data_IF_793058733846
#
_entry.id   IF_793058733846
#
_cell.length_a   1.000
_cell.length_b   1.000
_cell.length_c   1.000
_cell.angle_alpha   90.00
_cell.angle_beta   90.00
_cell.angle_gamma   90.00
#
_symmetry.space_group_name_H-M   'P 1'
#
loop_
_entity.id
_entity.type
_entity.pdbx_description
1 polymer ?
#
# COMPACT_ATOMS: atom_id res chain seq x y z
N UNK A 1 15.90 44.50 2.81
CA UNK A 1 14.42 44.76 2.57
C UNK A 1 14.50 43.17 1.65
N UNK A 2 15.32 42.96 0.25
CA UNK A 2 15.65 42.22 -0.29
C UNK A 2 15.52 40.90 0.43
N UNK A 3 16.53 40.74 1.46
CA UNK A 3 16.75 39.42 1.94
C UNK A 3 15.39 38.91 2.93
N UNK A 4 14.71 39.96 3.93
CA UNK A 4 13.21 39.83 4.14
C UNK A 4 12.74 39.13 3.28
N UNK A 5 12.38 39.45 2.37
CA UNK A 5 11.82 39.07 1.49
C UNK A 5 11.76 37.73 0.78
N UNK A 6 12.84 37.62 0.59
CA UNK A 6 13.90 35.97 0.68
C UNK A 6 13.08 34.92 1.51
N UNK A 7 13.67 35.49 2.96
CA UNK A 7 13.04 34.70 4.01
C UNK A 7 11.86 33.76 4.21
N UNK A 8 10.93 35.25 3.80
CA UNK A 8 9.22 35.01 3.62
C UNK A 8 8.82 34.30 2.47
N UNK A 9 9.76 33.84 1.23
CA UNK A 9 9.48 32.92 0.02
C UNK A 9 10.37 32.43 0.60
N UNK A 10 11.15 31.55 1.31
CA UNK A 10 11.76 30.61 1.64
C UNK A 10 11.03 30.13 2.96
N UNK A 11 10.51 30.52 3.69
CA UNK A 11 9.59 30.62 4.56
C UNK A 11 10.41 30.44 6.26
N UNK A 12 11.19 30.99 6.20
CA UNK A 12 12.33 31.10 7.34
C UNK A 12 11.68 31.90 8.25
N UNK A 13 10.78 32.74 7.87
CA UNK A 13 10.47 34.01 9.21
C UNK A 13 9.28 33.42 9.59
N UNK A 14 8.45 31.74 9.22
CA UNK A 14 7.59 31.13 10.01
C UNK A 14 8.36 30.43 10.97
N UNK A 15 9.61 29.45 10.35
CA UNK A 15 10.41 29.09 11.19
C UNK A 15 10.87 29.69 12.02
N UNK A 16 11.92 30.45 12.00
CA UNK A 16 12.49 31.40 13.18
C UNK A 16 11.32 31.73 13.97
N UNK A 17 9.90 32.65 14.10
CA UNK A 17 9.13 32.66 14.91
C UNK A 17 8.83 31.65 15.54
N UNK A 18 8.50 30.73 15.15
CA UNK A 18 8.36 29.17 15.98
C UNK A 18 9.92 29.00 16.99
N UNK A 19 10.60 29.21 15.93
CA UNK A 19 12.32 28.86 17.15
C UNK A 19 12.50 30.10 18.07
N UNK A 20 11.55 31.49 17.86
CA UNK A 20 12.24 32.13 18.93
C UNK A 20 10.78 32.09 20.13
N UNK A 21 9.80 31.54 19.77
CA UNK A 21 8.71 31.72 20.79
C UNK A 21 8.74 30.15 21.54
N UNK A 22 10.12 28.78 21.32
CA UNK A 22 10.31 27.89 22.14
C UNK A 22 10.55 27.85 23.40
N UNK A 23 10.19 27.02 24.27
CA UNK A 23 10.61 27.06 25.78
C UNK A 23 11.86 26.28 25.89
N UNK A 24 12.79 27.61 26.27
CA UNK A 24 13.80 27.74 27.11
C UNK A 24 14.68 26.34 27.76
N UNK A 25 15.40 25.94 27.17
CA UNK A 25 16.13 25.17 28.34
C UNK A 25 14.81 23.16 28.04
N UNK A 26 14.96 23.39 26.57
CA UNK A 26 13.91 22.01 25.94
C UNK A 26 14.84 21.09 26.11
N UNK A 27 14.78 19.70 26.51
CA UNK A 27 15.67 18.88 25.64
C UNK A 27 14.53 18.37 24.21
N UNK A 28 15.40 17.73 23.81
CA UNK A 28 15.32 17.00 22.20
C UNK A 28 13.94 16.45 22.10
N UNK A 29 13.53 15.80 23.24
CA UNK A 29 12.68 15.51 22.88
C UNK A 29 10.82 16.19 22.99
N UNK A 30 11.17 17.35 24.25
CA UNK A 30 10.17 17.81 24.55
C UNK A 30 10.24 19.33 23.21
N UNK A 31 10.90 19.80 22.56
CA UNK A 31 11.34 20.53 21.70
C UNK A 31 10.90 19.97 20.06
N UNK A 32 10.96 18.64 20.10
CA UNK A 32 9.98 17.79 18.85
C UNK A 32 9.06 18.01 18.78
N UNK A 33 8.42 17.58 20.02
CA UNK A 33 6.64 17.94 20.35
C UNK A 33 6.26 19.15 20.19
N UNK A 34 6.98 20.40 20.72
CA UNK A 34 6.32 21.06 20.38
C UNK A 34 6.58 22.13 18.88
N UNK A 35 7.45 21.64 18.93
CA UNK A 35 7.69 21.99 16.73
C UNK A 35 6.44 21.42 16.40
N UNK A 36 6.23 19.82 16.41
CA UNK A 36 4.65 19.47 16.01
C UNK A 36 3.45 20.00 16.01
N UNK A 37 3.79 20.63 17.48
CA UNK A 37 2.69 21.16 17.57
C UNK A 37 2.16 22.60 17.19
N UNK A 38 2.81 23.21 17.33
CA UNK A 38 3.31 24.40 16.63
C UNK A 38 2.40 24.65 14.80
N UNK A 39 3.47 23.66 14.13
CA UNK A 39 2.84 23.76 12.73
C UNK A 39 1.43 22.56 13.15
N UNK A 40 1.09 22.22 13.94
CA UNK A 40 -0.06 21.73 14.22
C UNK A 40 -0.10 20.05 13.24
N UNK A 41 0.80 19.45 13.07
CA UNK A 41 1.13 18.45 12.74
C UNK A 41 0.54 17.06 13.83
N UNK A 42 -0.13 16.13 13.04
CA UNK A 42 -0.66 15.01 14.01
C UNK A 42 0.27 13.78 13.52
N UNK A 43 0.32 12.67 13.98
CA UNK A 43 1.35 11.60 13.55
C UNK A 43 0.36 10.68 13.62
N UNK A 44 -0.48 10.23 12.33
CA UNK A 44 -1.17 9.09 12.36
C UNK A 44 -0.26 7.71 12.21
N UNK A 45 0.26 6.88 13.27
CA UNK A 45 0.93 5.64 13.22
C UNK A 45 -0.31 4.50 13.02
N UNK A 46 0.74 3.60 11.85
CA UNK A 46 -0.09 2.39 11.42
C UNK A 46 1.11 1.35 12.05
N UNK A 47 0.16 0.20 12.30
CA UNK A 47 0.61 -1.23 12.95
C UNK A 47 1.83 -0.48 13.99
N UNK A 48 1.19 0.17 15.19
CA UNK A 48 1.46 0.56 16.36
C UNK A 48 2.13 -0.53 17.17
N UNK A 49 1.69 -1.71 17.02
CA UNK A 49 2.34 -2.58 18.29
C UNK A 49 3.34 -2.47 17.78
N UNK A 50 4.28 -2.65 16.36
CA UNK A 50 5.04 -3.05 15.60
C UNK A 50 6.65 -2.04 16.72
N UNK A 51 5.70 -0.52 17.06
CA UNK A 51 6.56 0.03 17.86
C UNK A 51 6.99 -0.65 19.20
N UNK A 52 6.14 -1.29 19.76
CA UNK A 52 6.42 -1.57 20.78
C UNK A 52 7.30 -2.90 21.19
N UNK A 53 7.46 -3.28 19.37
CA UNK A 53 8.36 -4.58 19.63
C UNK A 53 9.78 -3.91 19.24
N UNK A 54 10.19 -2.81 19.15
CA UNK A 54 11.47 -2.07 18.95
C UNK A 54 12.11 -2.43 19.75
N UNK A 55 13.32 -3.38 19.79
CA UNK A 55 13.88 -3.47 21.30
C UNK A 55 14.68 -2.32 22.27
N UNK A 56 14.10 -2.75 23.09
CA UNK A 56 14.52 -1.65 24.23
C UNK A 56 16.18 -1.15 24.47
N UNK A 57 16.90 -2.58 24.05
CA UNK A 57 18.44 -2.62 24.36
C UNK A 57 18.75 -3.05 22.71
N UNK A 58 19.98 -3.09 22.76
CA UNK A 58 20.88 -3.42 21.57
C UNK A 58 20.84 -2.99 20.17
N UNK A 59 21.69 -2.81 19.44
CA UNK A 59 21.71 -2.30 17.97
C UNK A 59 20.67 -1.99 17.05
N UNK A 60 20.06 -1.07 17.07
CA UNK A 60 19.00 -0.51 16.51
C UNK A 60 19.07 -0.16 14.86
N UNK A 61 18.16 -0.13 13.71
CA UNK A 61 18.35 0.27 12.92
C UNK A 61 17.22 0.79 12.78
N UNK A 62 16.57 2.12 12.47
CA UNK A 62 15.12 2.47 11.78
C UNK A 62 15.70 2.86 10.68
N UNK A 63 14.98 2.56 9.60
CA UNK A 63 15.21 3.29 8.19
C UNK A 63 14.09 3.30 7.40
N UNK A 64 13.53 4.48 6.62
CA UNK A 64 13.02 4.90 6.33
C UNK A 64 13.19 5.81 4.91
N UNK A 65 11.94 5.74 4.20
CA UNK A 65 12.06 6.62 2.67
C UNK A 65 11.89 8.03 3.31
N UNK A 66 12.19 9.04 2.01
CA UNK A 66 12.66 10.23 2.73
C UNK A 66 11.26 11.02 1.88
N UNK A 67 10.29 11.09 2.06
CA UNK A 67 9.05 12.10 1.03
C UNK A 67 9.15 13.71 1.22
N UNK A 68 9.42 14.07 2.27
CA UNK A 68 9.36 15.42 2.96
C UNK A 68 10.17 16.25 3.02
N UNK A 69 11.57 15.71 3.83
CA UNK A 69 12.25 16.00 3.80
C UNK A 69 12.77 16.54 5.86
N UNK A 70 12.35 17.52 6.30
CA UNK A 70 12.37 17.87 7.98
C UNK A 70 11.46 17.02 8.49
N UNK A 71 10.43 17.09 8.30
CA UNK A 71 9.31 17.10 8.93
C UNK A 71 9.43 15.39 9.28
N UNK A 72 9.34 14.47 8.55
CA UNK A 72 9.65 13.14 9.12
C UNK A 72 10.72 13.31 9.85
N UNK A 73 11.98 13.44 9.41
CA UNK A 73 13.06 13.10 10.62
C UNK A 73 12.23 13.91 11.97
N UNK A 74 11.80 14.90 12.51
CA UNK A 74 10.97 15.03 13.14
C UNK A 74 10.18 14.31 14.44
N UNK A 75 8.76 14.07 13.10
CA UNK A 75 7.69 13.29 13.57
C UNK A 75 8.51 11.46 13.84
N UNK A 76 9.42 11.01 13.42
CA UNK A 76 10.10 9.84 13.45
C UNK A 76 10.65 9.99 14.33
N UNK A 77 11.48 11.03 14.67
CA UNK A 77 12.41 11.09 16.00
C UNK A 77 11.89 10.79 17.39
N UNK A 78 10.08 11.96 17.24
CA UNK A 78 9.36 11.87 18.29
C UNK A 78 8.87 10.63 19.06
N UNK A 79 8.35 9.82 17.76
CA UNK A 79 7.87 8.51 18.02
C UNK A 79 8.75 7.62 18.69
N UNK A 80 10.26 7.46 18.30
CA UNK A 80 10.77 6.58 18.24
C UNK A 80 11.74 6.75 19.90
N UNK A 81 11.90 8.09 20.36
CA UNK A 81 12.02 8.31 21.55
C UNK A 81 10.83 7.59 22.63
N UNK A 82 10.17 7.73 22.61
CA UNK A 82 8.96 7.20 23.25
C UNK A 82 9.71 5.57 24.10
N UNK A 83 10.58 4.91 22.87
CA UNK A 83 10.60 3.61 23.75
C UNK A 83 12.14 3.86 23.07
N UNK A 84 12.94 4.26 22.67
CA UNK A 84 14.57 4.41 22.48
C UNK A 84 14.59 5.74 22.89
N UNK A 85 15.16 6.08 24.03
CA UNK A 85 15.63 7.31 24.59
C UNK A 85 17.03 7.90 23.98
N UNK A 86 17.94 6.65 23.70
CA UNK A 86 19.43 6.77 23.27
C UNK A 86 19.27 6.90 21.88
N UNK A 87 18.16 6.95 21.31
CA UNK A 87 17.86 7.62 19.39
C UNK A 87 18.90 8.58 19.43
N UNK A 88 19.67 8.26 18.14
CA UNK A 88 20.65 9.15 16.88
C UNK A 88 19.68 9.08 15.82
N UNK A 89 19.90 10.53 15.37
CA UNK A 89 19.52 10.44 13.79
C UNK A 89 20.67 11.03 12.69
N UNK A 90 20.67 10.26 12.07
CA UNK A 90 21.63 10.90 11.08
C UNK A 90 21.35 11.43 9.95
N UNK A 91 21.81 13.20 9.93
CA UNK A 91 20.82 14.02 9.08
C UNK A 91 22.22 14.63 8.88
N UNK A 92 21.62 16.32 7.70
CA UNK A 92 22.28 17.37 7.58
C UNK A 92 23.25 17.92 8.70
N UNK A 93 24.37 17.84 8.63
CA UNK A 93 25.56 18.73 9.26
C UNK A 93 24.63 20.11 9.79
N UNK A 94 23.91 20.67 9.15
CA UNK A 94 23.15 22.06 9.19
C UNK A 94 22.10 22.25 10.39
N UNK A 95 21.57 20.78 10.45
CA UNK A 95 20.54 20.83 11.54
C UNK A 95 21.26 20.66 12.76
N UNK A 96 22.79 20.18 13.05
CA UNK A 96 22.88 20.16 14.24
C UNK A 96 23.05 22.06 14.77
N UNK A 97 22.76 22.69 13.62
CA UNK A 97 23.30 24.04 14.74
C UNK A 97 21.92 24.31 15.53
N UNK A 98 20.99 23.74 15.55
CA UNK A 98 20.14 23.51 16.43
C UNK A 98 19.93 22.95 17.81
N UNK A 99 20.97 23.64 19.05
CA UNK A 99 20.99 23.39 19.96
C UNK A 99 20.09 21.87 20.90
N UNK A 100 18.89 22.67 20.64
CA UNK A 100 17.92 21.53 21.45
C UNK A 100 18.18 19.83 20.82
N UNK A 101 18.63 20.34 19.59
CA UNK A 101 18.90 19.00 18.49
C UNK A 101 20.18 18.54 18.28
N UNK A 102 20.91 19.16 19.42
CA UNK A 102 22.55 18.95 18.68
C UNK A 102 22.90 17.66 19.46
N UNK A 103 22.51 16.95 20.33
CA UNK A 103 22.65 15.79 20.99
C UNK A 103 21.78 14.62 20.45
N UNK A 104 20.80 14.62 19.67
CA UNK A 104 19.78 13.86 19.22
C UNK A 104 20.72 13.58 17.33
N UNK A 105 21.54 14.38 17.06
CA UNK A 105 21.71 14.53 15.45
C UNK A 105 23.16 14.36 15.21
N UNK A 106 23.19 13.38 14.38
CA UNK A 106 24.60 12.85 13.57
C UNK A 106 24.99 13.71 12.19
N UNK A 107 25.32 14.35 12.27
CA UNK A 107 25.55 15.44 10.95
C UNK A 107 26.59 14.89 9.81
N UNK A 108 26.04 14.79 8.46
CA UNK A 108 26.74 14.39 7.78
C UNK A 108 26.54 15.48 6.62
N UNK A 109 27.83 15.88 5.80
CA UNK A 109 27.35 17.08 4.33
C UNK A 109 27.22 15.62 3.45
N UNK A 110 25.65 16.10 2.80
CA UNK A 110 25.07 15.59 1.71
C UNK A 110 24.96 16.25 0.64
N UNK A 111 25.51 17.57 0.47
CA UNK A 111 26.14 18.72 -0.37
C UNK A 111 27.17 18.90 -1.52
N UNK A 112 28.52 18.32 0.08
CA UNK A 112 30.00 18.65 -1.25
C UNK A 112 30.19 17.54 -1.87
N UNK A 113 30.86 17.78 -3.10
CA UNK A 113 31.44 17.08 -4.06
C UNK A 113 32.35 16.45 -2.89
N UNK A 114 33.06 16.88 -2.12
CA UNK A 114 33.97 16.27 -1.40
C UNK A 114 33.70 15.27 -0.04
N UNK A 115 32.23 15.27 0.06
CA UNK A 115 31.57 14.48 1.09
C UNK A 115 32.33 13.47 2.02
N UNK A 116 33.25 12.93 0.87
CA UNK A 116 33.85 11.05 1.74
C UNK A 116 35.08 11.62 2.99
N UNK A 117 35.69 12.78 3.05
CA UNK A 117 36.79 13.59 3.85
C UNK A 117 35.43 13.98 5.09
N UNK A 118 34.49 14.80 5.15
CA UNK A 118 34.40 15.66 5.75
C UNK A 118 33.13 14.73 6.55
N UNK A 119 32.63 13.44 6.11
CA UNK A 119 31.77 12.96 6.90
C UNK A 119 32.11 11.76 7.75
N UNK A 120 33.53 11.57 7.21
CA UNK A 120 34.47 10.41 8.67
C UNK A 120 33.87 10.99 9.92
N UNK A 121 33.70 11.58 10.47
CA UNK A 121 33.56 11.80 12.04
C UNK A 121 31.94 11.34 12.26
N UNK A 122 31.07 12.03 11.41
CA UNK A 122 29.47 11.34 11.92
C UNK A 122 29.77 10.21 11.42
N UNK A 123 30.13 9.56 10.41
CA UNK A 123 29.84 8.33 10.37
C UNK A 123 30.64 7.39 11.63
N UNK A 124 32.03 7.95 12.61
CA UNK A 124 32.36 7.13 13.15
C UNK A 124 31.61 7.30 14.70
N UNK A 125 30.91 8.39 13.92
CA UNK A 125 29.52 8.62 15.65
C UNK A 125 28.19 7.50 15.31
N UNK A 126 28.29 6.81 14.39
CA UNK A 126 27.36 6.29 14.21
C UNK A 126 27.72 4.86 13.96
N UNK A 127 29.00 4.13 14.03
CA UNK A 127 29.67 3.58 14.38
C UNK A 127 29.55 3.06 15.73
N UNK A 128 30.52 3.96 16.21
CA UNK A 128 30.27 4.19 18.11
C UNK A 128 29.26 3.92 19.26
N UNK A 129 28.19 4.51 17.96
CA UNK A 129 26.92 4.42 18.70
C UNK A 129 26.26 3.15 19.02
N UNK A 130 26.23 2.40 17.33
CA UNK A 130 25.96 0.93 16.81
C UNK A 130 26.79 0.01 18.13
N UNK A 131 27.54 0.07 18.05
CA UNK A 131 28.93 -0.42 19.02
C UNK A 131 28.58 -0.60 20.23
N UNK A 132 27.71 0.64 20.93
CA UNK A 132 27.50 0.63 22.37
C UNK A 132 26.19 0.34 22.45
N UNK A 133 25.17 -0.67 21.26
CA UNK A 133 23.82 -1.06 21.72
C UNK A 133 22.53 0.34 20.91
N UNK A 134 23.07 1.14 20.79
CA UNK A 134 22.52 2.13 20.62
C UNK A 134 21.42 2.19 19.10
N UNK A 135 20.58 2.91 19.35
CA UNK A 135 19.15 3.17 18.21
C UNK A 135 19.96 4.15 17.05
N UNK A 136 20.04 3.79 16.03
CA UNK A 136 20.06 4.87 15.12
C UNK A 136 19.03 4.75 13.89
N UNK A 137 18.38 6.21 13.71
CA UNK A 137 17.33 6.58 12.70
C UNK A 137 18.04 6.72 11.04
N UNK A 138 17.93 6.10 10.04
CA UNK A 138 18.42 6.21 8.92
C UNK A 138 17.83 6.62 7.76
N UNK A 139 17.90 8.08 7.11
CA UNK A 139 17.33 8.24 5.44
C UNK A 139 18.12 7.73 4.66
N UNK A 140 18.55 6.51 3.56
CA UNK A 140 19.20 5.91 2.99
C UNK A 140 19.62 6.48 2.07
N UNK A 141 18.68 7.21 1.33
CA UNK A 141 18.38 7.82 -0.13
C UNK A 141 19.32 8.78 0.03
N UNK A 142 19.37 9.62 1.06
CA UNK A 142 20.41 10.78 1.22
C UNK A 142 19.84 11.77 1.35
N UNK A 143 18.82 11.57 0.16
CA UNK A 143 18.13 13.24 -0.47
C UNK A 143 16.66 12.80 -0.50
N UNK A 144 15.93 13.91 -0.12
CA UNK A 144 14.52 14.10 -0.50
C UNK A 144 13.95 13.37 -1.69
N UNK A 145 12.81 12.59 -1.87
CA UNK A 145 12.70 11.61 -2.87
C UNK A 145 12.28 12.85 -4.29
N UNK A 146 11.93 12.12 -4.94
CA UNK A 146 12.08 13.24 -6.66
C UNK A 146 11.02 12.08 -7.49
N UNK A 147 10.76 13.01 -8.60
CA UNK A 147 9.62 12.62 -9.54
C UNK A 147 10.39 12.10 -10.46
N UNK A 148 10.18 11.03 -10.97
CA UNK A 148 10.77 10.26 -11.77
C UNK A 148 9.87 10.04 -12.93
N UNK A 149 9.96 10.51 -14.27
CA UNK A 149 9.27 10.70 -15.42
C UNK A 149 9.14 9.56 -15.93
N UNK A 150 10.15 8.48 -16.01
CA UNK A 150 9.89 7.12 -16.04
C UNK A 150 8.72 6.02 -15.65
N UNK A 151 8.45 6.13 -14.39
CA UNK A 151 7.56 5.53 -13.96
C UNK A 151 6.15 6.73 -12.95
N UNK A 152 6.47 7.61 -13.54
CA UNK A 152 5.43 8.76 -13.12
C UNK A 152 5.05 8.92 -11.96
N UNK A 153 6.16 8.75 -10.94
CA UNK A 153 6.07 8.61 -9.73
C UNK A 153 7.04 9.44 -8.29
N UNK A 154 6.60 9.67 -7.09
CA UNK A 154 7.63 10.09 -6.47
C UNK A 154 8.45 9.13 -5.68
N UNK A 155 9.98 9.24 -5.97
CA UNK A 155 10.71 7.76 -5.33
C UNK A 155 11.49 8.25 -4.92
N UNK A 156 12.37 7.49 -3.65
CA UNK A 156 13.48 7.77 -3.02
C UNK A 156 14.73 6.93 -4.55
N UNK A 157 15.91 8.10 -4.23
CA UNK A 157 16.83 7.64 -4.62
C UNK A 157 16.91 6.53 -4.17
N UNK A 158 18.25 5.68 -5.42
CA UNK A 158 19.00 4.37 -4.79
C UNK A 158 19.95 5.02 -3.54
N UNK A 159 19.48 3.27 -2.63
CA UNK A 159 19.62 3.45 -1.43
C UNK A 159 21.02 3.40 -1.09
N UNK A 160 21.92 4.19 -0.13
CA UNK A 160 23.15 3.64 -0.34
C UNK A 160 23.52 2.59 0.80
N UNK A 161 24.78 2.15 0.56
CA UNK A 161 25.00 0.48 1.36
C UNK A 161 25.09 0.90 2.64
N UNK A 162 25.72 1.50 2.99
CA UNK A 162 26.16 2.19 4.49
C UNK A 162 24.72 1.69 4.84
N UNK A 163 23.67 1.22 4.68
CA UNK A 163 22.81 0.63 5.78
C UNK A 163 23.09 -0.98 5.84
N UNK A 164 23.14 -1.32 4.79
CA UNK A 164 23.23 -2.98 5.09
C UNK A 164 25.06 -3.27 5.55
N UNK A 165 25.89 -2.22 5.51
CA UNK A 165 27.05 -2.67 5.87
C UNK A 165 27.03 -2.63 7.37
N UNK A 166 26.23 -1.49 8.18
CA UNK A 166 25.99 -1.13 9.25
C UNK A 166 25.05 -2.41 10.07
N UNK A 167 23.80 -2.94 9.27
CA UNK A 167 23.08 -3.84 9.97
C UNK A 167 23.85 -5.91 9.93
N UNK A 168 24.75 -5.54 8.73
CA UNK A 168 25.96 -6.40 9.04
C UNK A 168 26.53 -6.62 9.87
N UNK A 169 27.62 -5.45 10.15
CA UNK A 169 28.40 -5.23 10.99
C UNK A 169 28.49 -5.51 12.71
N UNK A 170 26.84 -4.82 12.99
CA UNK A 170 26.60 -4.86 14.34
C UNK A 170 25.38 -5.21 14.95
N UNK A 171 24.70 -6.32 13.80
CA UNK A 171 24.02 -7.11 13.83
C UNK A 171 22.63 -6.67 14.33
N UNK A 172 22.58 -5.58 13.88
CA UNK A 172 21.45 -5.02 14.11
C UNK A 172 20.11 -5.75 13.51
N UNK A 173 18.91 -5.17 14.83
CA UNK A 173 17.45 -5.28 14.25
C UNK A 173 17.25 -4.20 13.72
N UNK A 174 16.59 -4.44 12.35
CA UNK A 174 16.37 -3.33 11.72
C UNK A 174 14.79 -2.56 11.46
N UNK A 175 14.09 -1.87 11.58
CA UNK A 175 12.91 -1.36 12.00
C UNK A 175 13.11 -0.40 10.46
N UNK A 176 12.25 -1.91 9.22
CA UNK A 176 11.62 -0.73 8.51
C UNK A 176 10.12 0.05 9.09
N UNK A 177 10.27 1.78 8.14
CA UNK A 177 9.31 2.45 8.73
C UNK A 177 9.07 3.19 6.74
N UNK A 178 7.65 3.44 6.64
CA UNK A 178 7.21 3.80 5.74
C UNK A 178 6.09 5.31 5.93
N UNK A 179 7.17 6.34 5.31
CA UNK A 179 6.36 7.97 5.49
C UNK A 179 5.75 7.93 4.60
N UNK A 180 4.29 8.29 4.67
CA UNK A 180 3.22 8.92 3.47
C UNK A 180 3.08 10.11 3.37
N UNK A 181 2.82 10.68 2.27
CA UNK A 181 3.22 11.83 1.50
C UNK A 181 3.84 12.42 0.44
N UNK A 182 3.64 14.10 0.28
CA UNK A 182 4.46 14.58 -0.89
C UNK A 182 4.38 15.98 -0.55
N UNK A 183 5.71 16.67 -1.34
CA UNK A 183 5.74 17.83 -0.86
C UNK A 183 4.97 18.68 -2.20
N UNK A 184 4.90 20.04 -2.27
CA UNK A 184 4.30 20.60 -3.33
C UNK A 184 4.66 20.52 -4.96
N UNK A 185 4.07 20.31 -5.47
CA UNK A 185 4.26 20.23 -7.33
C UNK A 185 5.35 21.52 -7.55
N UNK A 186 5.56 22.63 -7.11
CA UNK A 186 6.85 23.46 -7.19
C UNK A 186 7.85 23.04 -7.03
N UNK A 187 7.75 22.44 -5.85
CA UNK A 187 9.48 21.88 -4.76
C UNK A 187 10.05 21.00 -6.31
N UNK A 188 8.77 19.94 -7.15
CA UNK A 188 9.72 18.61 -7.80
C UNK A 188 9.86 19.52 -9.25
N UNK A 189 9.00 20.47 -9.32
CA UNK A 189 9.16 20.90 -10.54
C UNK A 189 10.51 22.06 -10.20
N UNK A 190 11.15 22.96 -9.50
CA UNK A 190 12.52 23.46 -8.71
C UNK A 190 13.49 22.36 -9.10
N UNK A 191 13.22 21.45 -8.65
CA UNK A 191 14.14 20.01 -8.72
C UNK A 191 14.61 19.53 -10.05
N UNK A 192 13.37 19.40 -10.90
CA UNK A 192 14.01 19.35 -12.28
C UNK A 192 14.87 20.83 -12.88
N UNK A 193 14.57 21.45 -12.90
CA UNK A 193 15.62 22.87 -13.22
C UNK A 193 16.89 22.50 -12.66
N UNK A 194 16.78 22.64 -11.12
CA UNK A 194 17.92 22.46 -10.67
C UNK A 194 18.24 21.90 -9.34
N UNK A 195 18.95 20.71 -8.71
CA UNK A 195 18.59 19.97 -7.49
C UNK A 195 18.89 20.62 -6.33
N UNK A 196 19.90 22.09 -6.42
CA UNK A 196 20.01 23.03 -5.13
C UNK A 196 18.72 23.33 -4.78
N UNK A 197 17.82 23.99 -6.09
CA UNK A 197 16.48 24.50 -6.02
C UNK A 197 15.89 23.86 -4.85
N UNK A 198 15.53 23.03 -4.84
CA UNK A 198 14.89 21.85 -4.09
C UNK A 198 15.45 21.69 -2.44
N UNK A 199 16.05 21.71 -2.11
CA UNK A 199 16.55 22.04 -1.21
C UNK A 199 16.62 23.17 -0.25
N UNK A 200 16.69 24.68 -1.39
CA UNK A 200 16.91 25.78 -0.70
C UNK A 200 14.94 25.57 -0.44
N UNK A 201 14.06 24.90 -0.82
CA UNK A 201 12.76 25.01 -1.08
C UNK A 201 12.70 24.45 0.12
N UNK A 202 13.16 23.17 1.06
CA UNK A 202 12.74 22.74 2.11
C UNK A 202 12.31 23.55 3.27
N UNK A 203 13.09 24.60 3.76
CA UNK A 203 11.98 25.31 4.86
C UNK A 203 10.82 25.67 5.15
N UNK A 204 10.67 26.33 3.10
CA UNK A 204 9.36 26.60 3.06
C UNK A 204 7.94 25.16 2.85
N UNK A 205 8.58 23.59 2.39
CA UNK A 205 7.89 22.98 2.29
C UNK A 205 7.38 22.53 3.72
N UNK A 206 8.54 22.69 5.11
CA UNK A 206 7.96 22.54 6.43
C UNK A 206 7.20 23.27 7.06
N UNK A 207 6.99 24.68 6.67
CA UNK A 207 5.94 25.43 6.96
C UNK A 207 5.23 25.48 6.21
N UNK A 208 4.98 25.27 5.41
CA UNK A 208 3.86 25.25 4.96
C UNK A 208 2.89 23.83 5.24
N UNK A 209 3.08 22.91 6.05
CA UNK A 209 2.67 21.75 6.61
C UNK A 209 1.86 21.70 7.83
N UNK A 210 1.03 23.28 8.04
CA UNK A 210 0.71 23.61 8.82
C UNK A 210 -0.92 22.96 8.69
N UNK A 211 -0.81 21.94 9.73
CA UNK A 211 -2.42 20.75 10.15
C UNK A 211 -1.91 19.70 8.99
N UNK A 212 -1.27 19.42 8.86
CA UNK A 212 -0.75 18.29 8.14
C UNK A 212 -1.20 17.01 8.89
N UNK A 213 -1.73 16.07 8.59
CA UNK A 213 -1.58 14.64 9.01
C UNK A 213 -0.46 13.33 8.22
N UNK A 214 0.66 13.55 9.30
CA UNK A 214 1.41 12.52 8.71
C UNK A 214 1.43 11.00 8.85
N UNK A 215 0.99 9.92 7.77
CA UNK A 215 1.08 8.98 8.00
C UNK A 215 2.50 8.20 8.28
N UNK A 216 2.55 7.48 9.22
CA UNK A 216 3.64 6.82 9.52
C UNK A 216 3.33 4.96 9.60
N UNK A 217 4.02 3.99 9.36
CA UNK A 217 3.99 3.07 8.98
C UNK A 217 4.71 2.36 9.08
N UNK A 218 4.98 1.79 10.59
CA UNK A 218 5.60 0.62 11.02
C UNK A 218 5.76 -0.74 10.47
N UNK A 219 7.43 -1.13 9.85
CA UNK A 219 6.71 -2.43 9.85
C UNK A 219 7.11 -3.50 11.24
N UNK A 220 7.21 -4.86 11.10
CA UNK A 220 8.10 -5.65 12.01
C UNK A 220 9.70 -5.30 12.21
N UNK A 221 9.90 -5.45 13.48
CA UNK A 221 11.38 -5.42 13.76
C UNK A 221 11.92 -6.95 12.94
N UNK A 222 13.09 -6.65 11.68
CA UNK A 222 13.39 -7.79 11.19
C UNK A 222 14.91 -7.96 12.24
N UNK A 223 14.95 -9.42 12.99
CA UNK A 223 15.96 -9.82 13.49
C UNK A 223 17.38 -9.85 12.80
N UNK A 224 18.25 -9.65 13.12
CA UNK A 224 19.64 -9.52 12.53
C UNK A 224 20.31 -11.60 12.10
N UNK A 225 19.73 -12.23 12.55
CA UNK A 225 19.44 -13.83 11.80
C UNK A 225 18.94 -14.20 10.56
N UNK A 226 17.74 -13.37 10.33
CA UNK A 226 17.12 -13.35 8.92
C UNK A 226 17.96 -12.25 7.87
N UNK A 227 18.63 -11.06 8.39
CA UNK A 227 19.71 -10.63 7.59
C UNK A 227 21.29 -11.26 7.57
N UNK A 228 21.47 -11.87 8.42
CA UNK A 228 22.65 -13.07 8.09
C UNK A 228 22.80 -14.04 6.98
N UNK A 229 21.55 -14.09 6.49
CA UNK A 229 21.09 -15.33 5.50
C UNK A 229 21.16 -14.38 4.00
N UNK A 230 21.24 -13.14 4.05
CA UNK A 230 21.59 -12.86 2.55
C UNK A 230 22.98 -12.26 2.27
N UNK A 231 23.40 -12.71 1.28
CA UNK A 231 25.10 -12.91 0.78
C UNK A 231 25.92 -11.64 1.12
N UNK A 232 25.19 -10.31 0.91
CA UNK A 232 26.18 -9.38 0.89
C UNK A 232 25.22 -8.02 1.33
N UNK A 233 26.05 -6.87 1.88
CA UNK A 233 25.73 -5.80 2.37
C UNK A 233 24.79 -5.27 1.31
N UNK A 234 25.24 -5.27 -0.19
CA UNK A 234 23.93 -4.90 -1.22
C UNK A 234 22.66 -5.32 -1.28
N UNK A 235 22.55 -6.85 -0.85
CA UNK A 235 21.52 -7.24 -0.30
C UNK A 235 20.52 -7.52 0.24
N UNK A 236 21.39 -7.37 1.33
CA UNK A 236 20.49 -6.36 2.73
C UNK A 236 19.53 -4.73 2.56
N UNK A 237 20.83 -4.17 1.78
CA UNK A 237 20.27 -2.69 1.78
C UNK A 237 19.08 -3.26 0.48
N UNK A 238 18.96 -3.79 -0.38
CA UNK A 238 17.93 -3.92 -1.35
C UNK A 238 16.64 -4.65 -0.54
N UNK A 239 16.89 -5.11 0.38
CA UNK A 239 15.89 -6.30 1.14
C UNK A 239 15.19 -5.50 2.10
N UNK A 240 15.98 -4.34 2.73
CA UNK A 240 15.61 -3.14 3.78
C UNK A 240 14.98 -2.21 2.79
N UNK A 241 15.30 -1.69 1.51
CA UNK A 241 14.59 -0.87 1.06
C UNK A 241 13.15 -1.68 -0.08
N UNK A 242 13.13 -2.81 -0.03
CA UNK A 242 11.55 -3.74 -0.26
C UNK A 242 10.63 -3.53 0.89
N UNK A 243 11.39 -4.33 2.10
CA UNK A 243 10.95 -3.97 2.99
C UNK A 243 9.98 -3.02 3.71
N UNK A 244 10.55 -1.92 3.24
CA UNK A 244 9.82 -0.24 3.45
C UNK A 244 9.40 -0.04 2.62
N UNK A 245 9.32 -0.26 1.16
CA UNK A 245 8.52 0.26 0.28
C UNK A 245 7.01 -0.77 0.56
N UNK A 246 7.03 -2.66 0.64
CA UNK A 246 6.17 -2.90 0.94
C UNK A 246 5.07 -2.39 2.04
N UNK A 247 5.46 -1.56 3.15
CA UNK A 247 4.64 -0.76 3.67
C UNK A 247 3.57 0.41 2.93
N UNK A 248 4.49 0.42 1.72
CA UNK A 248 3.37 1.90 1.14
C UNK A 248 1.64 1.38 0.86
N UNK A 249 1.52 -0.15 0.59
CA UNK A 249 0.33 -0.15 0.73
C UNK A 249 -0.64 -0.14 1.55
N UNK A 250 -0.08 -0.74 2.77
CA UNK A 250 -0.43 -0.24 4.12
C UNK A 250 -1.01 1.15 4.65
N UNK A 251 -0.15 2.01 4.08
CA UNK A 251 -0.61 3.49 4.11
C UNK A 251 -1.24 3.97 2.92
N UNK A 252 -1.59 3.49 2.29
CA UNK A 252 -2.51 4.09 0.82
C UNK A 252 -4.09 3.87 0.82
N UNK A 253 -4.04 2.52 2.18
CA UNK A 253 -5.88 2.47 2.41
C UNK A 253 -6.52 3.59 2.87
N UNK A 254 -5.78 4.19 3.58
CA UNK A 254 -6.42 5.31 4.33
C UNK A 254 -6.34 6.72 3.86
N UNK A 255 -5.60 7.73 2.95
CA UNK A 255 -5.63 8.24 1.76
C UNK A 255 -6.83 8.39 1.34
N UNK A 256 -7.47 6.81 0.58
CA UNK A 256 -8.66 6.69 -0.25
C UNK A 256 -9.58 6.52 0.32
N UNK A 257 -10.04 5.77 1.73
CA UNK A 257 -11.07 6.53 2.74
C UNK A 257 -11.31 7.54 2.88
N UNK A 258 -10.38 8.80 2.69
CA UNK A 258 -10.86 10.39 3.18
C UNK A 258 -11.13 10.88 1.54
N UNK A 259 -11.06 10.10 0.34
CA UNK A 259 -11.29 10.68 -0.84
C UNK A 259 -12.90 10.50 -1.43
N UNK A 260 -13.25 9.38 -0.73
CA UNK A 260 -14.59 8.59 -1.42
C UNK A 260 -15.67 9.08 -0.45
N UNK A 261 -17.00 9.96 -0.61
CA UNK A 261 -18.17 9.06 0.00
C UNK A 261 -18.83 7.83 -0.55
N UNK A 262 -18.07 7.25 0.10
CA UNK A 262 -18.87 5.76 0.17
C UNK A 262 -20.54 5.43 0.22
N UNK A 263 -21.01 5.28 -0.61
CA UNK A 263 -22.32 5.65 -1.00
C UNK A 263 -22.62 4.18 -0.03
N UNK A 264 -23.80 4.52 0.95
CA UNK A 264 -24.72 3.74 2.02
C UNK A 264 -25.02 2.49 1.39
N UNK A 265 -24.92 1.30 1.29
CA UNK A 265 -25.15 0.29 1.09
C UNK A 265 -26.42 0.03 1.44
N UNK A 266 -27.67 -0.10 0.62
CA UNK A 266 -29.12 0.28 0.75
C UNK A 266 -29.86 -1.49 0.32
N UNK A 267 -30.36 -1.87 1.28
CA UNK A 267 -30.83 -3.32 0.87
C UNK A 267 -32.17 -3.10 0.32
N UNK A 268 -32.33 -3.89 -0.76
CA UNK A 268 -33.59 -2.60 -1.66
C UNK A 268 -35.08 -4.10 -1.90
N UNK A 269 -34.23 -5.28 -1.43
CA UNK A 269 -35.50 -6.22 -1.61
C UNK A 269 -35.79 -7.07 -0.37
N UNK A 270 -36.84 -7.48 -0.02
CA UNK A 270 -36.98 -8.17 1.55
C UNK A 270 -36.78 -9.55 1.02
N UNK A 271 -36.80 -10.27 2.36
CA UNK A 271 -36.01 -11.84 2.34
C UNK A 271 -37.12 -12.48 1.73
N UNK A 272 -38.70 -12.43 1.54
CA UNK A 272 -39.46 -13.18 1.20
C UNK A 272 -39.53 -13.13 -0.53
N UNK A 273 -39.23 -11.77 -1.39
CA UNK A 273 -39.31 -11.22 -2.57
C UNK A 273 -38.22 -12.21 -3.01
N UNK A 274 -37.10 -12.75 -2.35
CA UNK A 274 -35.45 -12.80 -2.51
C UNK A 274 -35.74 -14.30 -2.73
N UNK A 275 -36.55 -15.12 -2.06
CA UNK A 275 -36.96 -16.54 -1.92
C UNK A 275 -37.86 -16.83 -2.74
N UNK A 276 -38.81 -16.03 -2.87
CA UNK A 276 -39.86 -15.90 -4.07
C UNK A 276 -39.06 -16.03 -5.74
N UNK A 277 -37.96 -15.09 -6.11
CA UNK A 277 -37.39 -14.96 -7.02
C UNK A 277 -36.07 -16.29 -7.45
N UNK A 278 -35.88 -16.14 -6.13
CA UNK A 278 -34.35 -17.88 -6.33
C UNK A 278 -35.52 -18.98 -6.72
N UNK A 279 -36.89 -18.92 -6.04
CA UNK A 279 -37.48 -20.37 -6.75
C UNK A 279 -38.28 -20.15 -7.87
N UNK A 280 -38.01 -19.00 -8.56
CA UNK A 280 -38.34 -19.20 -9.76
C UNK A 280 -37.04 -19.23 -11.22
N UNK A 281 -36.15 -19.63 -10.28
CA UNK A 281 -34.88 -20.25 -10.47
C UNK A 281 -34.76 -21.98 -10.96
N UNK A 282 -35.65 -22.48 -10.39
CA UNK A 282 -35.90 -23.63 -10.49
C UNK A 282 -34.85 -24.57 -11.50
N UNK A 283 -35.17 -24.42 -12.92
CA UNK A 283 -34.62 -24.69 -14.05
C UNK A 283 -33.24 -24.72 -14.06
N UNK A 284 -32.53 -23.38 -13.08
CA UNK A 284 -31.23 -23.53 -13.62
C UNK A 284 -30.28 -23.76 -12.29
N UNK A 285 -31.42 -24.87 -11.40
CA UNK A 285 -30.72 -25.54 -10.50
C UNK A 285 -29.67 -26.48 -11.13
N UNK A 286 -28.54 -26.43 -10.36
CA UNK A 286 -27.35 -27.16 -10.28
C UNK A 286 -27.18 -28.28 -9.38
N UNK A 287 -27.09 -27.97 -8.04
CA UNK A 287 -26.56 -28.57 -6.98
C UNK A 287 -27.94 -28.15 -5.73
N UNK A 288 -28.18 -29.38 -5.12
CA UNK A 288 -28.70 -28.96 -3.67
C UNK A 288 -28.36 -29.59 -2.79
N UNK A 289 -27.68 -29.08 -1.31
CA UNK A 289 -26.85 -29.66 -0.29
C UNK A 289 -27.57 -29.14 1.01
N UNK A 290 -28.45 -30.11 1.52
CA UNK A 290 -28.51 -29.34 2.95
C UNK A 290 -29.99 -27.87 2.88
N UNK A 291 -29.29 -26.92 3.59
CA UNK A 291 -29.50 -25.54 3.48
C UNK A 291 -29.06 -24.29 2.25
N UNK A 292 -28.40 -25.64 1.57
CA UNK A 292 -27.93 -24.57 0.35
C UNK A 292 -27.97 -24.74 -1.13
N UNK A 293 -27.86 -24.19 -1.98
CA UNK A 293 -28.52 -24.32 -3.13
C UNK A 293 -27.76 -23.78 -4.41
N UNK A 294 -27.04 -24.35 -5.60
CA UNK A 294 -26.52 -23.47 -6.50
C UNK A 294 -26.92 -23.60 -7.34
N UNK A 295 -27.03 -22.22 -7.94
CA UNK A 295 -27.73 -22.01 -9.62
C UNK A 295 -26.66 -21.22 -10.50
N UNK A 296 -27.07 -21.25 -11.74
CA UNK A 296 -26.37 -20.49 -12.86
C UNK A 296 -27.05 -20.15 -13.97
N UNK A 297 -27.94 -19.08 -13.63
CA UNK A 297 -28.55 -18.29 -14.64
C UNK A 297 -27.93 -17.11 -15.79
N UNK A 298 -28.96 -17.23 -16.80
CA UNK A 298 -28.96 -15.74 -17.42
C UNK A 298 -29.17 -14.72 -16.87
N UNK A 299 -28.26 -13.49 -16.91
CA UNK A 299 -28.88 -12.21 -15.97
C UNK A 299 -30.22 -11.74 -16.48
N UNK A 300 -30.74 -11.96 -17.57
CA UNK A 300 -32.43 -11.49 -17.41
C UNK A 300 -33.07 -12.18 -16.94
N UNK A 301 -33.12 -13.52 -16.06
CA UNK A 301 -33.83 -14.23 -14.84
C UNK A 301 -33.74 -13.68 -14.03
N UNK A 302 -32.64 -13.65 -13.30
CA UNK A 302 -32.08 -13.10 -12.35
C UNK A 302 -32.84 -11.59 -11.48
N UNK A 303 -33.75 -10.98 -11.99
CA UNK A 303 -34.15 -10.00 -11.43
C UNK A 303 -33.93 -9.32 -10.02
N UNK A 304 -34.25 -9.49 -8.92
CA UNK A 304 -33.90 -9.12 -7.60
C UNK A 304 -32.52 -10.11 -7.14
N UNK A 305 -32.56 -10.65 -7.56
CA UNK A 305 -31.02 -11.55 -7.65
C UNK A 305 -30.02 -11.19 -7.28
N UNK A 306 -29.97 -10.83 -9.11
CA UNK A 306 -28.74 -9.61 -9.20
C UNK A 306 -28.78 -8.74 -8.23
N UNK A 307 -29.77 -7.96 -8.10
CA UNK A 307 -29.09 -6.96 -6.99
C UNK A 307 -28.51 -7.12 -6.03
N UNK A 308 -28.92 -8.39 -5.16
CA UNK A 308 -28.72 -8.88 -3.85
C UNK A 308 -27.30 -9.64 -4.51
N UNK A 309 -26.84 -10.26 -5.59
CA UNK A 309 -25.61 -10.93 -6.04
C UNK A 309 -23.90 -9.80 -6.34
N UNK A 310 -24.88 -8.14 -6.60
CA UNK A 310 -24.06 -7.09 -6.66
C UNK A 310 -23.65 -6.36 -5.58
N UNK A 311 -24.89 -6.35 -4.63
CA UNK A 311 -24.91 -5.86 -3.35
C UNK A 311 -23.41 -6.96 -1.91
N UNK A 312 -23.86 -7.94 -2.22
CA UNK A 312 -22.60 -9.00 -1.64
C UNK A 312 -21.72 -8.56 -2.19
N UNK A 313 -21.08 -8.68 -3.40
CA UNK A 313 -19.94 -8.65 -4.18
C UNK A 313 -19.17 -6.87 -3.82
N UNK A 314 -20.31 -6.06 -3.56
CA UNK A 314 -19.36 -4.60 -3.61
C UNK A 314 -18.99 -4.71 -1.80
N UNK A 315 -19.93 -5.36 -1.33
CA UNK A 315 -19.50 -5.48 0.58
C UNK A 315 -18.49 -6.32 0.61
N UNK A 316 -17.85 -7.53 -0.33
CA UNK A 316 -16.66 -8.36 0.37
C UNK A 316 -15.29 -7.24 -0.86
N UNK A 317 -15.85 -6.76 -2.05
CA UNK A 317 -14.90 -6.31 -2.62
C UNK A 317 -14.77 -4.73 -1.57
N UNK A 318 -15.12 -4.49 -1.19
CA UNK A 318 -15.18 -3.52 -0.21
C UNK A 318 -13.89 -3.44 0.95
N UNK A 319 -13.98 -5.00 1.66
CA UNK A 319 -13.30 -4.93 2.54
C UNK A 319 -11.92 -5.48 2.07
N UNK A 320 -11.58 -5.89 0.94
CA UNK A 320 -10.26 -6.09 0.32
C UNK A 320 -9.49 -4.57 -0.19
N UNK A 321 -10.56 -3.77 -0.19
CA UNK A 321 -9.97 -2.20 -1.33
C UNK A 321 -10.15 -2.08 -2.57
N UNK A 322 -11.00 -3.26 -3.39
CA UNK A 322 -11.69 -3.39 -4.39
C UNK A 322 -13.00 -2.96 -4.86
N UNK A 323 -13.56 -2.70 -4.31
CA UNK A 323 -15.04 -2.22 -4.05
C UNK A 323 -14.99 -1.02 -5.21
N UNK A 324 -16.31 -0.63 -5.56
CA UNK A 324 -16.60 0.04 -6.59
C UNK A 324 -16.80 1.67 -5.97
N UNK A 325 -17.46 1.57 -4.52
CA UNK A 325 -17.24 2.30 -3.48
C UNK A 325 -19.48 3.10 -3.85
N UNK A 326 -19.65 2.33 -4.49
CA UNK A 326 -21.29 2.50 -5.35
C UNK A 326 -22.04 1.60 -4.39
N UNK A 327 -23.42 1.90 -4.17
CA UNK A 327 -24.04 1.08 -3.78
C UNK A 327 -24.14 0.00 -3.97
N UNK A 328 -23.78 -0.94 -4.80
CA UNK A 328 -23.60 -2.04 -5.53
C UNK A 328 -22.65 -2.37 -6.74
N UNK A 329 -22.29 -3.39 -7.06
CA UNK A 329 -21.01 -3.17 -7.91
C UNK A 329 -21.94 -4.55 -9.00
N UNK A 330 -22.45 -3.50 -10.13
CA UNK A 330 -22.53 -4.27 -11.26
C UNK A 330 -21.86 -3.37 -12.54
N UNK A 331 -21.99 -4.40 -13.77
CA UNK A 331 -21.20 -2.83 -15.09
C UNK A 331 -22.05 -3.88 -15.56
N UNK A 332 -21.30 -3.01 -16.89
CA UNK A 332 -21.65 -3.24 -18.78
C UNK A 332 -21.45 -4.77 -19.03
N UNK A 333 -21.19 -5.48 -18.36
CA UNK A 333 -20.76 -6.98 -19.13
C UNK A 333 -21.47 -7.96 -18.24
N UNK A 334 -22.16 -7.62 -17.07
CA UNK A 334 -22.86 -8.85 -16.46
C UNK A 334 -24.07 -8.68 -16.59
N UNK A 335 -24.93 -8.06 -18.24
CA UNK A 335 -25.71 -8.58 -18.92
C UNK A 335 -24.68 -9.80 -19.82
N UNK A 336 -24.10 -10.08 -20.31
CA UNK A 336 -23.40 -10.84 -21.37
C UNK A 336 -23.23 -12.04 -20.46
N UNK A 337 -23.00 -12.59 -19.41
CA UNK A 337 -22.42 -13.66 -18.77
C UNK A 337 -23.77 -14.37 -17.39
N UNK A 338 -23.48 -15.67 -17.81
CA UNK A 338 -24.42 -16.37 -16.62
C UNK A 338 -23.86 -16.18 -15.24
N UNK A 339 -24.98 -16.32 -13.89
CA UNK A 339 -24.20 -15.47 -12.71
C UNK A 339 -24.08 -17.22 -12.02
N UNK A 340 -23.32 -17.93 -11.72
CA UNK A 340 -23.36 -18.74 -10.58
C UNK A 340 -23.39 -18.53 -9.09
N UNK A 341 -24.25 -18.74 -8.48
CA UNK A 341 -24.18 -18.25 -6.92
C UNK A 341 -24.96 -19.51 -6.33
N UNK A 342 -24.16 -19.09 -4.87
CA UNK A 342 -24.81 -20.13 -3.67
C UNK A 342 -25.90 -19.37 -3.22
N UNK A 343 -26.72 -20.17 -2.40
CA UNK A 343 -27.73 -19.53 -2.03
C UNK A 343 -27.94 -20.37 -0.49
N UNK A 344 -27.96 -19.65 0.57
CA UNK A 344 -29.04 -19.88 1.64
C UNK A 344 -29.96 -20.16 1.98
N UNK A 345 -30.91 -21.18 1.86
CA UNK A 345 -32.59 -21.29 1.84
C UNK A 345 -32.57 -20.57 3.38
N UNK A 346 -31.82 -21.00 4.55
CA UNK A 346 -32.19 -20.81 5.69
C UNK A 346 -32.37 -19.44 6.14
N UNK A 347 -31.33 -18.56 5.93
CA UNK A 347 -31.21 -17.22 5.87
C UNK A 347 -31.37 -15.95 4.78
N UNK A 348 -31.80 -16.64 3.65
CA UNK A 348 -32.36 -16.05 2.33
C UNK A 348 -31.39 -14.92 1.80
N UNK A 349 -30.38 -15.85 2.16
CA UNK A 349 -28.60 -14.73 1.13
C UNK A 349 -27.91 -15.19 0.60
N UNK A 350 -27.31 -14.61 -0.38
CA UNK A 350 -26.53 -15.11 -1.22
C UNK A 350 -25.26 -14.93 -0.53
N UNK A 351 -24.34 -16.41 -0.78
CA UNK A 351 -22.98 -17.02 0.01
C UNK A 351 -22.15 -16.53 -0.70
N UNK A 352 -21.62 -16.39 -2.01
CA UNK A 352 -20.99 -16.49 -2.86
C UNK A 352 -21.59 -16.32 -4.45
N UNK A 353 -20.94 -16.13 -5.46
CA UNK A 353 -20.93 -15.97 -6.98
C UNK A 353 -19.58 -16.12 -7.75
N UNK A 354 -20.05 -16.38 -8.95
CA UNK A 354 -18.80 -16.40 -9.92
C UNK A 354 -19.87 -15.88 -10.72
N UNK A 355 -19.53 -14.86 -12.24
CA UNK A 355 -19.63 -14.79 -13.50
C UNK A 355 -18.93 -15.51 -14.11
N UNK A 356 -19.51 -16.16 -15.18
CA UNK A 356 -19.53 -16.99 -16.18
C UNK A 356 -19.73 -16.62 -17.00
N UNK A 357 -18.58 -16.72 -18.55
CA UNK A 357 -18.76 -16.31 -19.77
C UNK A 357 -18.42 -17.21 -20.83
N UNK A 358 -19.40 -18.09 -21.43
CA UNK A 358 -19.16 -18.96 -22.25
C UNK A 358 -18.25 -17.92 -23.98
N UNK A 359 -17.36 -17.99 -24.05
CA UNK A 359 -16.57 -17.29 -25.00
C UNK A 359 -16.77 -17.04 -26.47
N UNK A 360 -17.01 -18.02 -26.83
CA UNK A 360 -17.87 -18.44 -28.34
C UNK A 360 -19.20 -17.60 -28.71
N UNK A 361 -19.99 -17.50 -27.48
CA UNK A 361 -21.28 -17.38 -27.34
C UNK A 361 -21.09 -15.56 -26.80
N UNK A 362 -20.16 -15.14 -26.39
CA UNK A 362 -20.28 -13.69 -26.23
C UNK A 362 -19.35 -13.35 -27.33
N UNK A 363 -18.73 -13.40 -27.78
CA UNK A 363 -18.11 -13.09 -29.26
C UNK A 363 -18.67 -13.18 -29.97
N UNK A 364 -19.63 -14.18 -30.46
CA UNK A 364 -20.51 -14.05 -31.35
C UNK A 364 -21.64 -13.18 -31.36
N UNK A 365 -21.75 -12.79 -30.04
CA UNK A 365 -22.57 -11.86 -29.99
C UNK A 365 -22.41 -10.44 -30.30
N UNK A 366 -21.13 -9.76 -29.29
CA UNK A 366 -20.91 -8.96 -28.93
C UNK A 366 -19.33 -8.70 -29.42
N UNK A 367 -18.81 -9.39 -30.38
CA UNK A 367 -16.81 -9.50 -30.75
C UNK A 367 -16.23 -9.80 -29.38
N UNK A 368 -15.05 -9.63 -29.39
CA UNK A 368 -13.87 -9.75 -28.47
C UNK A 368 -14.00 -8.76 -27.36
N UNK A 369 -14.70 -7.47 -27.67
CA UNK A 369 -14.73 -6.46 -27.17
C UNK A 369 -16.21 -6.97 -25.84
N UNK A 370 -16.75 -7.54 -25.66
CA UNK A 370 -17.96 -8.40 -24.95
C UNK A 370 -17.01 -9.29 -24.10
N UNK A 371 -16.39 -8.91 -24.05
CA UNK A 371 -15.35 -10.31 -22.60
C UNK A 371 -14.67 -9.10 -22.28
N UNK A 372 -14.62 -9.17 -20.50
CA UNK A 372 -14.24 -8.61 -19.18
C UNK A 372 -12.85 -8.59 -19.41
N UNK A 373 -12.08 -9.48 -19.59
CA UNK A 373 -10.80 -9.73 -19.63
C UNK A 373 -10.22 -9.13 -21.10
N UNK A 374 -10.98 -8.67 -21.66
CA UNK A 374 -10.46 -7.60 -22.75
C UNK A 374 -10.44 -6.08 -22.45
N UNK A 375 -11.49 -5.83 -21.18
CA UNK A 375 -11.02 -4.62 -20.77
C UNK A 375 -9.39 -4.16 -20.21
N UNK A 376 -9.25 -5.10 -19.48
CA UNK A 376 -8.00 -5.35 -18.41
C UNK A 376 -6.88 -5.40 -19.54
N UNK A 377 -6.70 -6.79 -20.30
CA UNK A 377 -5.71 -7.15 -21.35
C UNK A 377 -5.81 -6.37 -22.74
N UNK A 378 -4.65 -6.40 -23.27
CA UNK A 378 -4.87 -6.19 -24.70
C UNK A 378 -4.51 -7.49 -25.28
N UNK A 379 -5.33 -7.99 -26.07
CA UNK A 379 -5.60 -9.39 -27.08
C UNK A 379 -6.38 -9.31 -28.11
N UNK A 380 -6.27 -10.22 -28.78
CA UNK A 380 -7.22 -9.86 -30.29
C UNK A 380 -8.00 -11.52 -30.72
N UNK A 381 -8.67 -11.49 -31.68
CA UNK A 381 -9.39 -12.48 -32.15
C UNK A 381 -8.80 -13.94 -32.35
N UNK A 382 -6.95 -13.82 -32.51
CA UNK A 382 -6.49 -14.97 -32.68
C UNK A 382 -6.06 -15.05 -31.41
N UNK A 383 -5.68 -14.60 -30.44
CA UNK A 383 -5.90 -15.04 -28.96
C UNK A 383 -7.20 -16.37 -28.76
N UNK A 384 -8.41 -15.43 -29.36
CA UNK A 384 -9.57 -16.14 -28.89
C UNK A 384 -9.51 -17.35 -29.82
N UNK A 385 -9.22 -17.33 -30.81
CA UNK A 385 -9.77 -18.51 -32.05
C UNK A 385 -8.12 -19.48 -30.76
N UNK A 386 -7.47 -19.65 -30.61
CA UNK A 386 -6.27 -20.50 -29.88
C UNK A 386 -6.55 -20.98 -28.52
N UNK A 387 -7.54 -20.29 -27.77
CA UNK A 387 -7.78 -20.80 -27.20
C UNK A 387 -9.16 -21.80 -27.11
N UNK A 388 -9.84 -21.90 -28.13
CA UNK A 388 -11.26 -22.40 -28.62
C UNK A 388 -12.34 -22.34 -27.89
N UNK A 389 -12.89 -23.06 -27.34
CA UNK A 389 -14.31 -23.36 -26.68
C UNK A 389 -13.61 -22.85 -25.19
N UNK A 390 -13.84 -21.90 -24.66
CA UNK A 390 -13.39 -21.76 -23.21
C UNK A 390 -14.41 -20.97 -22.31
N UNK A 391 -14.58 -21.14 -20.79
CA UNK A 391 -15.75 -19.99 -20.01
C UNK A 391 -14.25 -18.89 -19.56
N UNK A 392 -15.02 -17.84 -19.63
CA UNK A 392 -14.43 -16.75 -18.49
C UNK A 392 -15.03 -16.60 -17.31
N UNK A 393 -14.27 -17.10 -16.28
CA UNK A 393 -15.00 -17.03 -15.02
C UNK A 393 -13.94 -15.69 -14.18
N UNK A 394 -14.75 -14.69 -13.54
CA UNK A 394 -15.05 -13.26 -13.10
C UNK A 394 -15.73 -13.37 -11.86
N UNK A 395 -15.23 -12.06 -11.11
CA UNK A 395 -16.37 -11.51 -10.32
C UNK A 395 -16.64 -12.37 -9.17
N UNK A 396 -15.46 -13.33 -8.69
CA UNK A 396 -15.68 -14.51 -7.86
C UNK A 396 -15.32 -13.41 -6.13
N UNK A 397 -16.18 -14.02 -5.67
CA UNK A 397 -16.26 -14.09 -3.72
C UNK A 397 -16.97 -14.94 -3.49
N UNK A 398 -16.99 -14.73 -2.06
CA UNK A 398 -17.95 -15.62 -0.45
C UNK A 398 -17.44 -14.31 0.28
N UNK A 399 -18.87 -14.35 0.60
CA UNK A 399 -19.87 -13.23 1.80
C UNK A 399 -18.88 -13.40 2.80
N UNK A 400 -18.29 -12.43 3.51
CA UNK A 400 -17.85 -12.40 4.69
C UNK A 400 -17.74 -13.19 5.56
N UNK A 401 -19.13 -13.35 6.00
CA UNK A 401 -20.15 -14.29 6.90
C UNK A 401 -19.77 -15.50 6.60
N UNK A 402 -19.09 -16.26 5.36
CA UNK A 402 -19.14 -17.59 5.11
C UNK A 402 -18.13 -17.79 4.69
N UNK A 403 -16.69 -16.95 4.87
CA UNK A 403 -15.21 -17.27 3.69
C UNK A 403 -14.52 -18.38 5.43
N UNK A 404 -15.17 -17.92 6.26
CA UNK A 404 -14.60 -19.06 6.99
C UNK A 404 -15.13 -20.73 7.48
N UNK A 405 -16.21 -20.64 6.17
CA UNK A 405 -16.80 -22.40 6.10
C UNK A 405 -16.45 -22.46 4.85
N UNK A 406 -15.47 -23.79 5.04
CA UNK A 406 -15.13 -24.73 3.57
C UNK A 406 -16.25 -24.71 2.90
N UNK A 407 -17.35 -25.28 2.99
CA UNK A 407 -18.45 -25.93 2.26
C UNK A 407 -18.90 -24.71 1.03
N UNK A 408 -18.95 -23.44 1.25
CA UNK A 408 -19.25 -22.56 0.25
C UNK A 408 -17.97 -22.26 -0.62
N UNK A 409 -17.25 -22.68 -0.81
CA UNK A 409 -16.07 -22.76 -1.38
C UNK A 409 -16.60 -24.05 -2.54
N UNK A 410 -16.74 -25.12 -1.62
CA UNK A 410 -16.25 -26.71 -2.12
C UNK A 410 -17.69 -26.82 -3.03
N UNK A 411 -19.14 -25.90 -3.16
CA UNK A 411 -20.59 -26.13 -3.70
C UNK A 411 -20.38 -25.29 -4.74
N UNK A 412 -19.61 -23.88 -4.58
CA UNK A 412 -19.42 -23.29 -6.14
C UNK A 412 -18.58 -23.84 -7.00
N UNK A 413 -17.37 -24.46 -6.47
CA UNK A 413 -16.39 -25.20 -6.97
C UNK A 413 -17.40 -26.52 -7.93
N UNK A 414 -18.07 -27.10 -7.27
CA UNK A 414 -18.60 -28.57 -7.84
C UNK A 414 -19.62 -27.77 -8.74
N UNK A 415 -20.31 -26.65 -8.53
CA UNK A 415 -21.18 -25.84 -9.71
C UNK A 415 -20.27 -25.67 -10.76
N UNK A 416 -19.33 -25.42 -10.57
CA UNK A 416 -18.46 -25.09 -11.89
C UNK A 416 -18.17 -26.57 -12.60
N UNK A 417 -17.61 -27.34 -12.07
CA UNK A 417 -17.87 -28.88 -12.31
C UNK A 417 -18.85 -29.72 -12.79
N UNK A 418 -20.13 -28.92 -12.32
CA UNK A 418 -21.10 -29.64 -13.19
C UNK A 418 -21.93 -28.61 -14.22
N UNK A 419 -21.36 -27.44 -14.72
CA UNK A 419 -21.45 -26.78 -15.88
C UNK A 419 -20.48 -27.46 -16.64
N UNK A 420 -18.69 -27.67 -16.93
CA UNK A 420 -18.22 -28.67 -17.15
C UNK A 420 -18.76 -29.83 -18.15
N UNK A 421 -19.20 -30.52 -16.76
CA UNK A 421 -19.75 -31.48 -17.08
C UNK A 421 -21.08 -32.04 -17.79
N UNK A 422 -21.92 -30.59 -18.15
CA UNK A 422 -23.09 -30.38 -19.01
C UNK A 422 -22.51 -29.53 -20.37
N UNK A 423 -21.26 -29.33 -20.33
CA UNK A 423 -21.00 -28.36 -21.55
C UNK A 423 -19.76 -29.07 -21.85
N UNK A 424 -19.41 -30.56 -22.14
CA UNK A 424 -18.17 -31.37 -22.53
C UNK A 424 -17.34 -30.65 -23.36
N UNK A 425 -17.64 -29.76 -24.45
CA UNK A 425 -16.38 -29.16 -25.39
C UNK A 425 -15.47 -27.56 -24.88
N UNK A 426 -16.17 -27.60 -23.19
CA UNK A 426 -15.77 -26.04 -22.93
C UNK A 426 -14.60 -26.96 -22.04
N UNK A 427 -13.00 -27.06 -22.51
CA UNK A 427 -12.05 -27.59 -22.01
C UNK A 427 -11.17 -26.93 -21.24
N UNK A 428 -11.20 -25.21 -21.68
CA UNK A 428 -10.18 -24.36 -20.66
C UNK A 428 -11.26 -22.98 -19.90
N UNK A 429 -11.06 -22.92 -18.36
CA UNK A 429 -10.87 -22.01 -17.98
C UNK A 429 -10.20 -21.13 -17.69
N UNK A 430 -10.12 -20.03 -17.90
CA UNK A 430 -9.48 -18.57 -17.72
C UNK A 430 -10.13 -17.32 -17.14
N UNK A 431 -9.62 -16.78 -16.36
CA UNK A 431 -10.06 -15.39 -15.44
C UNK A 431 -9.00 -14.20 -15.48
N UNK A 432 -9.48 -13.37 -14.66
CA UNK A 432 -8.66 -12.53 -14.30
C UNK A 432 -8.37 -12.70 -13.04
N UNK A 433 -7.16 -13.03 -12.05
CA UNK A 433 -6.58 -12.61 -10.51
C UNK A 433 -6.19 -11.58 -10.38
N UNK A 434 -6.77 -10.75 -9.18
CA UNK A 434 -6.05 -9.46 -8.62
C UNK A 434 -5.55 -9.94 -7.56
N UNK A 435 -4.24 -8.99 -7.30
CA UNK A 435 -3.28 -8.86 -6.45
C UNK A 435 -3.57 -7.54 -5.20
N UNK A 436 -3.84 -7.98 -4.67
CA UNK A 436 -4.33 -7.23 -3.21
C UNK A 436 -3.11 -5.91 -3.09
N UNK A 437 -4.10 -5.39 -3.34
CA UNK A 437 -3.18 -3.96 -3.37
C UNK A 437 -2.52 -3.75 -1.50
N UNK A 438 -2.64 -4.62 -1.14
CA UNK A 438 -2.23 -4.62 0.65
C UNK A 438 -0.87 -4.88 0.29
N UNK A 439 0.20 -5.37 -1.11
CA UNK A 439 1.03 -6.16 -1.29
C UNK A 439 1.38 -4.54 -2.01
N UNK A 440 3.17 -4.55 -1.39
CA UNK A 440 3.71 -3.41 -2.52
C UNK A 440 3.47 -3.86 -3.91
N UNK A 441 3.86 -2.29 -4.70
CA UNK A 441 4.26 -2.78 -6.20
C UNK A 441 5.22 -3.87 -6.56
N UNK A 442 6.14 -3.94 -5.77
CA UNK A 442 7.37 -4.87 -5.80
C UNK A 442 7.23 -6.07 -5.51
N UNK A 443 6.49 -6.08 -4.04
CA UNK A 443 5.80 -7.49 -4.24
C UNK A 443 4.77 -8.37 -5.31
N UNK A 444 3.81 -6.86 -5.84
CA UNK A 444 2.93 -7.37 -7.04
C UNK A 444 3.88 -7.81 -7.93
N UNK A 445 5.40 -6.78 -8.30
CA UNK A 445 5.79 -7.04 -9.44
C UNK A 445 6.39 -8.83 -9.51
N UNK A 446 7.16 -8.87 -8.32
CA UNK A 446 7.85 -10.72 -8.10
C UNK A 446 6.75 -11.56 -7.91
N UNK A 447 5.86 -11.79 -7.73
CA UNK A 447 4.58 -11.99 -7.73
C UNK A 447 4.74 -12.67 -8.98
N UNK A 448 3.98 -11.56 -9.75
CA UNK A 448 3.62 -11.49 -11.41
C UNK A 448 4.59 -12.43 -12.08
N UNK A 449 6.22 -12.11 -11.98
CA UNK A 449 7.42 -12.04 -12.96
C UNK A 449 7.67 -13.42 -12.31
N UNK A 450 7.62 -14.33 -11.18
CA UNK A 450 7.54 -15.41 -10.40
C UNK A 450 6.75 -16.81 -11.18
N UNK A 451 5.33 -16.25 -11.47
CA UNK A 451 4.40 -16.67 -12.07
C UNK A 451 4.74 -17.07 -14.01
N UNK A 452 4.85 -15.76 -14.45
CA UNK A 452 5.32 -15.43 -15.91
C UNK A 452 6.76 -16.42 -15.95
N UNK A 453 7.25 -16.61 -15.48
CA UNK A 453 8.94 -17.26 -15.34
C UNK A 453 8.66 -19.10 -15.33
N UNK A 454 7.77 -18.97 -14.26
CA UNK A 454 7.32 -20.62 -14.23
C UNK A 454 6.10 -21.41 -14.82
N UNK A 455 5.17 -20.42 -15.17
CA UNK A 455 4.03 -20.57 -15.49
C UNK A 455 3.64 -20.00 -17.01
N UNK A 456 4.16 -20.13 -17.93
CA UNK A 456 3.83 -19.76 -19.43
C UNK A 456 3.00 -20.69 -19.67
N UNK A 457 2.07 -19.99 -20.41
CA UNK A 457 0.95 -20.46 -21.23
C UNK A 457 1.86 -21.06 -22.61
#
# INVERSE_FOLDING_TARGET
>A
FFAHIVEKILGLSVLGDIYDRRPLNSNSKDFLRYTLDELGVTNVIKQEQNVQEIPSQGPVLIIANHPLGGLEGIALAFEILKVRPDLRVLTNELLRLIPELSELFIGVDVLSKNAVGTNVGGIKQVHKHLKAGGAVLIFPAGMVSTYEHEHRRILDRPWNRLVGQLAKRYECTAVPVYVGGRNSGYFYMAGAIHPRLRTILLPRQLANKKGYKLLLTFGRPIPPQELRLLSNSKAVTEYLRVSTDALAGLCNKEVRKLKNSVQVLTQTTTAEKLDKDVKSLQEFLLIEHEEFEVYCAPFDYLGSVMDEIAIAREITFREVGEGTGLSKDTDKFDPHYRHLFLWDKANAKVVGAYRVGFVDDIVAKHGVTGLYSRSLYRYDEAFVKRIGAAIEMGRSFIHPNYQRKPIALNLLWRGIGRILVDNPQYHTLFGSVSVSREYSDLARSLIADTLLMNFKA
#
